data_IF_738047986412
#
_entry.id   IF_738047986412
#
_cell.length_a   1.000
_cell.length_b   1.000
_cell.length_c   1.000
_cell.angle_alpha   90.00
_cell.angle_beta   90.00
_cell.angle_gamma   90.00
#
_symmetry.space_group_name_H-M   'P 1'
#
loop_
_entity.id
_entity.type
_entity.pdbx_description
1 polymer ?
#
# COMPACT_ATOMS: atom_id res chain seq x y z
N UNK A 1 -25.52 -13.19 2.49
CA UNK A 1 -24.51 -12.91 1.36
C UNK A 1 -22.97 -12.51 2.40
N UNK A 2 -22.27 -12.86 1.63
CA UNK A 2 -20.98 -13.26 2.54
C UNK A 2 -20.51 -11.89 2.15
N UNK A 3 -20.42 -10.88 3.11
CA UNK A 3 -19.68 -9.51 3.12
C UNK A 3 -20.86 -8.28 3.66
N UNK A 4 -20.66 -7.34 4.69
CA UNK A 4 -20.90 -6.08 4.60
C UNK A 4 -19.64 -5.66 5.51
N UNK A 5 -18.69 -4.99 5.27
CA UNK A 5 -17.68 -4.44 5.73
C UNK A 5 -17.63 -2.36 4.89
N UNK A 6 -18.31 -2.00 4.12
CA UNK A 6 -18.23 -0.91 3.61
C UNK A 6 -19.04 -0.10 2.44
N UNK A 7 -19.89 1.09 2.22
CA UNK A 7 -20.36 1.74 0.96
C UNK A 7 -19.62 1.47 -0.19
N UNK A 8 -18.06 1.19 -0.58
CA UNK A 8 -17.37 0.99 -1.51
C UNK A 8 -16.95 -0.11 -2.33
N UNK A 9 -17.82 -1.64 -1.03
CA UNK A 9 -17.46 -2.82 -1.52
C UNK A 9 -18.18 -3.71 -1.24
N UNK A 10 -19.50 -4.06 -1.39
CA UNK A 10 -20.50 -4.92 -1.12
C UNK A 10 -20.50 -6.71 -0.92
N UNK A 11 -19.81 -6.64 -1.53
CA UNK A 11 -18.89 -8.43 -1.86
C UNK A 11 -17.69 -8.46 -2.28
N UNK A 12 -17.28 -9.86 -1.70
CA UNK A 12 -15.53 -10.37 -1.83
C UNK A 12 -15.00 -10.44 -3.59
N UNK A 13 -16.13 -10.61 -4.47
CA UNK A 13 -15.83 -10.58 -5.77
C UNK A 13 -15.74 -9.07 -6.09
N UNK A 14 -16.26 -8.22 -5.57
CA UNK A 14 -15.75 -6.45 -6.42
C UNK A 14 -14.48 -6.38 -5.44
N UNK A 15 -14.51 -6.40 -4.37
CA UNK A 15 -12.94 -6.25 -3.38
C UNK A 15 -11.84 -7.25 -4.90
N UNK A 16 -11.70 -7.94 -5.06
CA UNK A 16 -11.06 -8.62 -6.01
C UNK A 16 -11.12 -8.30 -6.81
N UNK A 17 -11.55 -7.28 -8.11
CA UNK A 17 -11.43 -6.57 -9.56
C UNK A 17 -11.22 -5.31 -9.12
N UNK A 18 -11.66 -4.76 -7.60
CA UNK A 18 -11.09 -3.69 -7.52
C UNK A 18 -9.68 -3.59 -7.09
N UNK A 19 -9.30 -4.59 -6.53
CA UNK A 19 -7.63 -4.48 -6.15
C UNK A 19 -6.56 -4.86 -7.47
N UNK A 20 -7.30 -5.62 -8.33
CA UNK A 20 -6.89 -6.27 -9.79
C UNK A 20 -6.46 -4.77 -10.62
N UNK A 21 -7.79 -3.95 -10.39
CA UNK A 21 -7.86 -2.72 -11.55
C UNK A 21 -6.81 -2.00 -10.51
N UNK A 22 -6.87 -1.65 -9.50
CA UNK A 22 -5.37 -0.79 -8.52
C UNK A 22 -4.34 -1.43 -8.90
N UNK A 23 -3.96 -2.78 -9.07
CA UNK A 23 -2.65 -3.20 -9.62
C UNK A 23 -2.71 -2.94 -10.69
N UNK A 24 -3.52 -2.87 -11.71
CA UNK A 24 -3.77 -2.40 -12.88
C UNK A 24 -3.24 -0.93 -13.66
N UNK A 25 -3.72 -0.22 -12.88
CA UNK A 25 -3.64 1.09 -12.80
C UNK A 25 -2.41 1.27 -12.34
N UNK A 26 -1.54 1.13 -11.58
CA UNK A 26 -0.52 1.51 -10.72
C UNK A 26 0.63 1.07 -11.62
N UNK A 27 0.73 -0.50 -12.09
CA UNK A 27 1.16 -0.48 -13.04
C UNK A 27 1.79 0.24 -14.36
N UNK A 28 0.19 0.71 -15.08
CA UNK A 28 0.21 1.50 -16.09
C UNK A 28 0.88 2.79 -15.51
N UNK A 29 0.82 3.33 -14.54
CA UNK A 29 1.34 4.63 -14.02
C UNK A 29 3.02 4.65 -14.04
N UNK A 30 3.48 3.03 -13.74
CA UNK A 30 4.82 3.12 -13.74
C UNK A 30 5.37 2.72 -14.54
N UNK A 31 4.85 2.59 -15.78
CA UNK A 31 4.99 2.49 -17.30
C UNK A 31 4.95 3.69 -17.88
N UNK A 32 4.07 4.63 -17.58
CA UNK A 32 3.71 5.84 -18.22
C UNK A 32 4.83 6.95 -17.14
N UNK A 33 5.26 6.62 -15.80
CA UNK A 33 6.56 7.07 -15.66
C UNK A 33 7.73 7.11 -15.67
N UNK A 34 8.02 6.04 -16.34
CA UNK A 34 9.52 5.21 -16.42
C UNK A 34 10.14 6.12 -17.29
N UNK A 35 10.18 7.17 -18.44
CA UNK A 35 10.51 8.32 -18.81
C UNK A 35 10.67 9.52 -18.01
N UNK A 36 9.78 9.86 -17.46
CA UNK A 36 8.77 11.23 -16.70
C UNK A 36 10.63 11.01 -15.81
N UNK A 37 11.18 12.09 -15.77
CA UNK A 37 11.87 13.33 -14.92
C UNK A 37 11.16 14.76 -14.90
N UNK A 38 10.88 14.54 -13.84
CA UNK A 38 10.39 16.29 -13.37
C UNK A 38 11.91 17.01 -13.74
N UNK A 39 11.99 18.11 -14.10
CA UNK A 39 12.83 19.00 -14.32
C UNK A 39 13.13 19.82 -13.14
N UNK A 40 12.46 19.93 -12.76
CA UNK A 40 12.62 20.65 -11.32
C UNK A 40 11.13 20.01 -10.36
N UNK A 41 11.95 19.19 -9.57
CA UNK A 41 10.72 18.02 -8.28
C UNK A 41 10.64 19.39 -7.57
N UNK A 42 9.47 19.70 -7.43
CA UNK A 42 9.40 20.74 -6.22
C UNK A 42 8.36 19.61 -4.35
N UNK A 43 9.31 20.71 -3.35
CA UNK A 43 8.70 19.91 -2.10
C UNK A 43 7.06 19.59 -2.01
N UNK A 44 6.04 20.43 -3.00
CA UNK A 44 4.67 19.96 -2.54
C UNK A 44 4.70 18.83 -3.35
N UNK A 45 4.79 18.42 -4.66
CA UNK A 45 4.72 17.61 -5.76
C UNK A 45 4.60 16.03 -4.77
N UNK A 46 6.33 16.32 -4.00
CA UNK A 46 6.49 15.58 -3.13
C UNK A 46 5.88 14.85 -1.96
N UNK A 47 5.65 16.14 -0.93
CA UNK A 47 5.09 16.22 -0.51
C UNK A 47 3.20 15.34 -0.36
N UNK A 48 2.68 15.44 -1.66
CA UNK A 48 1.48 15.26 -2.39
C UNK A 48 1.58 13.55 -2.47
N UNK A 49 2.62 13.14 -3.64
CA UNK A 49 2.79 11.94 -3.69
C UNK A 49 3.28 11.28 -2.44
N UNK A 50 3.63 11.75 -1.35
CA UNK A 50 4.13 10.59 0.18
C UNK A 50 2.87 10.61 0.96
N UNK A 51 1.97 11.67 0.73
CA UNK A 51 1.13 12.03 1.29
C UNK A 51 -0.07 10.92 0.70
N UNK A 52 -0.17 10.66 -0.72
CA UNK A 52 -1.50 9.29 -1.35
C UNK A 52 -0.26 7.95 -0.86
N UNK A 53 0.53 8.16 -0.72
CA UNK A 53 1.46 7.04 -0.65
C UNK A 53 0.54 6.35 0.91
N UNK A 54 0.71 7.29 1.70
CA UNK A 54 0.12 7.08 3.62
C UNK A 54 -0.94 6.89 3.64
N UNK A 55 -1.66 7.93 2.93
CA UNK A 55 -3.08 7.22 2.28
C UNK A 55 -3.79 6.08 2.15
N UNK A 56 -2.94 5.42 1.28
CA UNK A 56 -3.50 4.49 0.15
C UNK A 56 -2.86 3.00 1.51
N UNK A 57 -1.85 3.29 1.84
CA UNK A 57 -1.79 2.62 3.01
C UNK A 57 -2.70 2.48 4.32
N UNK A 58 -3.20 3.66 4.78
CA UNK A 58 -4.12 3.90 5.88
C UNK A 58 -5.24 2.93 5.17
N UNK A 59 -5.61 3.59 3.74
CA UNK A 59 -6.78 2.68 3.49
C UNK A 59 -7.01 1.11 3.63
N UNK A 60 -5.81 0.61 2.93
CA UNK A 60 -5.85 -1.00 3.34
C UNK A 60 -5.77 -1.56 4.64
N UNK A 61 -5.18 -0.88 5.67
CA UNK A 61 -5.18 -0.86 6.80
C UNK A 61 -7.04 -1.20 7.39
N UNK A 62 -7.50 -0.22 6.93
CA UNK A 62 -8.93 0.13 7.28
C UNK A 62 -9.87 -1.33 6.62
N UNK A 63 -9.39 -1.69 5.10
CA UNK A 63 -9.97 -2.40 4.42
C UNK A 63 -9.56 -3.85 5.00
N UNK A 64 -8.46 -4.04 5.81
CA UNK A 64 -8.05 -5.42 6.44
C UNK A 64 -8.97 -5.59 7.68
N UNK A 65 -9.13 -4.43 8.82
CA UNK A 65 -9.68 -4.46 10.14
C UNK A 65 -11.00 -4.83 9.54
N UNK A 66 -12.08 -4.17 8.75
CA UNK A 66 -13.15 -4.36 8.32
C UNK A 66 -13.55 -5.66 7.84
N UNK A 67 -12.19 -6.29 7.13
CA UNK A 67 -12.01 -7.33 6.68
C UNK A 67 -12.84 -8.77 7.73
N UNK A 68 -11.67 -8.32 8.64
CA UNK A 68 -11.23 -9.23 9.56
C UNK A 68 -12.95 -9.33 10.69
N UNK A 69 -12.88 -8.16 11.16
CA UNK A 69 -14.21 -7.91 11.79
C UNK A 69 -15.22 -8.10 11.48
N UNK A 70 -16.11 -7.60 10.38
CA UNK A 70 -16.99 -7.83 9.86
C UNK A 70 -17.60 -8.86 8.92
N UNK A 71 -16.38 -9.28 8.06
CA UNK A 71 -16.91 -10.59 7.53
C UNK A 71 -16.94 -11.85 8.18
N UNK A 72 -17.94 -12.64 7.64
CA UNK A 72 -18.22 -14.08 8.47
C UNK A 72 -16.95 -15.00 7.77
N UNK A 73 -16.02 -14.33 6.65
CA UNK A 73 -14.57 -15.46 6.45
C UNK A 73 -14.08 -15.73 7.37
N UNK A 74 -13.74 -16.78 7.81
CA UNK A 74 -12.36 -17.39 8.84
C UNK A 74 -11.16 -17.04 8.22
N UNK A 75 -10.63 -15.62 8.35
CA UNK A 75 -9.08 -15.31 8.79
C UNK A 75 -8.37 -16.03 9.55
N UNK A 76 -8.87 -16.87 10.36
CA UNK A 76 -7.57 -17.11 11.22
C UNK A 76 -6.55 -18.09 10.68
N UNK A 77 -5.17 -17.58 10.70
CA UNK A 77 -4.35 -18.39 10.98
C UNK A 77 -3.94 -19.95 11.37
N UNK A 78 -4.44 -19.24 12.50
CA UNK A 78 -4.22 -20.87 13.50
C UNK A 78 -5.40 -21.89 13.25
N UNK A 79 -5.90 -22.20 12.43
CA UNK A 79 -6.96 -22.96 11.89
C UNK A 79 -6.87 -23.01 10.31
N UNK A 80 -5.36 -23.36 9.35
CA UNK A 80 -5.09 -23.60 8.27
C UNK A 80 -6.32 -24.73 7.50
N UNK A 81 -6.85 -25.58 8.15
CA UNK A 81 -7.26 -26.82 7.76
C UNK A 81 -9.25 -26.04 7.45
N UNK A 82 -9.47 -25.09 7.90
CA UNK A 82 -10.87 -24.21 7.48
C UNK A 82 -10.28 -23.35 6.61
N UNK A 83 -9.40 -23.06 6.08
CA UNK A 83 -9.50 -21.87 4.98
C UNK A 83 -10.38 -22.46 3.88
N UNK A 84 -11.48 -21.78 3.99
CA UNK A 84 -12.49 -21.95 2.47
C UNK A 84 -12.31 -21.16 1.20
N UNK A 85 -12.43 -21.73 0.14
CA UNK A 85 -11.99 -20.62 -1.34
C UNK A 85 -12.45 -19.17 -1.01
N UNK A 86 -13.20 -18.80 -0.39
CA UNK A 86 -13.50 -17.32 0.14
C UNK A 86 -12.30 -16.54 0.95
N UNK A 87 -11.65 -17.70 2.19
CA UNK A 87 -10.41 -17.35 2.22
C UNK A 87 -9.20 -16.47 1.85
N UNK A 88 -8.90 -17.92 0.93
CA UNK A 88 -7.79 -17.62 -0.21
C UNK A 88 -8.43 -16.41 -1.01
N UNK A 89 -9.60 -16.10 -1.78
CA UNK A 89 -9.72 -15.09 -1.99
C UNK A 89 -9.92 -13.76 -1.59
N UNK A 90 -9.99 -13.34 -0.42
CA UNK A 90 -9.36 -12.78 0.66
C UNK A 90 -8.32 -12.38 0.85
N UNK A 91 -7.42 -13.13 1.24
CA UNK A 91 -5.82 -12.96 0.98
C UNK A 91 -5.41 -12.44 0.11
N UNK A 92 -5.69 -13.40 -1.29
CA UNK A 92 -5.37 -13.08 -2.35
C UNK A 92 -5.47 -11.41 -2.63
N UNK A 93 -6.62 -10.77 -2.40
CA UNK A 93 -7.58 -9.78 -3.02
C UNK A 93 -6.49 -8.57 -2.08
N UNK A 94 -6.14 -9.07 -0.54
CA UNK A 94 -5.29 -7.82 0.16
C UNK A 94 -3.97 -8.36 -0.58
N UNK A 95 -3.15 -9.27 -0.76
CA UNK A 95 -2.46 -8.99 -1.21
C UNK A 95 -1.62 -8.21 -2.87
N UNK A 96 -3.22 -8.43 -3.49
CA UNK A 96 -2.95 -7.32 -4.98
C UNK A 96 -3.12 -5.58 -4.08
N UNK A 97 -3.64 -5.81 -3.17
CA UNK A 97 -3.71 -4.28 -2.50
C UNK A 97 -2.18 -3.73 -2.20
N UNK A 98 -1.86 -4.46 -1.48
CA UNK A 98 -0.42 -4.79 -1.18
C UNK A 98 0.50 -4.15 -2.18
N UNK A 99 0.39 -5.21 -3.19
CA UNK A 99 0.82 -4.96 -4.73
C UNK A 99 1.18 -3.80 -5.53
N UNK A 100 -0.44 -3.18 -5.38
CA UNK A 100 -0.55 -1.99 -5.73
C UNK A 100 -0.17 -1.29 -5.28
N UNK A 101 0.16 -0.81 -3.64
CA UNK A 101 1.05 0.09 -2.83
C UNK A 101 2.26 -0.06 -3.32
N UNK A 102 3.03 -1.07 -3.51
CA UNK A 102 4.49 -1.07 -3.67
C UNK A 102 4.46 -0.43 -4.70
N UNK A 103 4.03 -1.01 -6.23
CA UNK A 103 3.88 -0.04 -7.49
C UNK A 103 4.00 0.82 -7.02
N UNK A 104 3.20 2.05 -6.53
CA UNK A 104 3.05 3.30 -6.24
C UNK A 104 4.10 4.26 -5.97
N UNK A 105 4.86 2.91 -4.70
CA UNK A 105 5.78 3.62 -3.81
C UNK A 105 6.95 3.75 -4.79
N UNK A 106 7.45 2.62 -5.12
CA UNK A 106 8.34 2.04 -6.14
C UNK A 106 8.48 3.42 -7.30
N UNK A 107 7.38 3.61 -8.04
CA UNK A 107 7.56 4.50 -8.61
C UNK A 107 7.92 6.08 -8.48
N UNK A 108 6.95 6.58 -7.51
CA UNK A 108 7.40 7.42 -6.24
C UNK A 108 8.81 7.72 -6.23
N UNK A 109 9.58 6.64 -5.49
CA UNK A 109 10.63 6.82 -5.33
C UNK A 109 11.58 6.86 -6.40
N UNK A 110 11.62 5.94 -7.66
CA UNK A 110 12.03 6.24 -8.69
C UNK A 110 12.00 7.96 -9.19
N UNK A 111 10.77 8.44 -9.26
CA UNK A 111 11.26 9.21 -9.69
C UNK A 111 11.27 10.56 -9.10
N UNK A 112 11.41 10.50 -7.96
CA UNK A 112 11.78 11.63 -7.01
C UNK A 112 13.27 11.57 -6.11
N UNK A 113 13.82 10.02 -6.35
CA UNK A 113 15.02 10.02 -5.93
C UNK A 113 16.34 10.98 -6.06
N UNK A 114 16.53 11.40 -7.02
CA UNK A 114 17.86 12.43 -7.59
C UNK A 114 17.42 13.51 -6.41
N UNK A 115 16.41 13.94 -5.78
CA UNK A 115 16.63 14.84 -4.78
C UNK A 115 16.28 14.27 -3.34
N UNK A 116 17.10 13.51 -2.71
CA UNK A 116 16.93 12.89 -1.73
C UNK A 116 16.62 13.63 -0.39
N UNK A 117 17.47 14.97 -0.23
CA UNK A 117 16.86 15.50 0.81
C UNK A 117 15.36 16.33 1.05
N UNK A 118 15.44 16.88 -0.71
CA UNK A 118 13.61 17.16 -0.25
C UNK A 118 12.75 15.90 -0.15
N UNK A 119 12.98 15.50 -1.04
CA UNK A 119 11.95 13.25 -0.74
C UNK A 119 11.89 13.35 0.78
N UNK A 120 12.80 13.28 1.63
CA UNK A 120 12.98 13.05 2.99
C UNK A 120 12.29 14.01 3.78
N UNK A 121 12.75 15.29 3.35
CA UNK A 121 12.04 16.27 4.15
C UNK A 121 10.47 16.72 3.69
N UNK A 122 9.91 16.41 2.83
CA UNK A 122 8.61 16.51 2.01
C UNK A 122 7.63 14.59 3.07
N UNK A 123 8.74 13.63 3.16
CA UNK A 123 8.27 12.60 3.76
C UNK A 123 8.00 12.74 5.04
N UNK A 124 8.93 13.29 5.87
CA UNK A 124 8.90 13.49 7.72
C UNK A 124 7.72 14.50 7.64
N UNK A 125 7.61 15.71 6.81
CA UNK A 125 6.45 16.28 7.18
C UNK A 125 5.01 15.80 6.92
N UNK A 126 4.92 15.12 5.65
CA UNK A 126 3.79 13.93 5.36
C UNK A 126 3.51 12.72 6.55
N UNK A 127 4.26 12.57 7.48
CA UNK A 127 4.29 11.74 8.22
C UNK A 127 4.02 12.13 9.61
N UNK A 128 4.33 12.97 9.73
CA UNK A 128 4.06 14.35 10.93
C UNK A 128 2.75 14.13 11.23
N UNK A 129 2.32 14.63 9.75
CA UNK A 129 1.02 15.30 9.63
C UNK A 129 -0.41 14.13 9.79
N UNK A 130 0.47 12.86 8.76
CA UNK A 130 -0.43 11.32 9.14
C UNK A 130 -0.69 11.16 10.78
N UNK A 131 0.58 10.62 11.39
CA UNK A 131 0.66 10.88 12.76
C UNK A 131 -0.68 11.38 13.61
N UNK A 132 -0.56 13.36 13.15
CA UNK A 132 -1.74 14.00 13.94
C UNK A 132 -2.77 13.59 13.56
N UNK A 133 -3.49 13.64 12.59
CA UNK A 133 -4.23 13.27 11.86
C UNK A 133 -4.95 11.59 12.23
N UNK A 134 -4.09 10.85 12.61
CA UNK A 134 -4.45 9.26 12.97
C UNK A 134 -4.81 9.54 15.16
N UNK A 135 -4.19 10.16 15.30
CA UNK A 135 -4.21 10.22 16.83
C UNK A 135 -5.52 11.67 17.05
N UNK A 136 -6.05 12.43 16.14
CA UNK A 136 -7.42 13.10 16.29
C UNK A 136 -8.09 12.33 16.00
N UNK A 137 -8.41 11.41 15.19
CA UNK A 137 -9.05 9.70 14.78
C UNK A 137 -9.08 9.13 15.73
N UNK A 138 -8.44 9.11 16.83
CA UNK A 138 -8.72 8.06 18.12
C UNK A 138 -7.83 6.81 17.93
N UNK A 139 -6.87 6.47 16.93
CA UNK A 139 -6.20 5.42 16.06
C UNK A 139 -4.87 5.62 17.23
N UNK A 140 -5.17 4.48 18.54
CA UNK A 140 -4.12 4.48 19.81
C UNK A 140 -3.09 3.67 19.26
N UNK A 141 -3.63 2.85 17.91
CA UNK A 141 -2.30 1.46 17.75
C UNK A 141 -1.26 2.20 16.95
N UNK A 142 0.11 2.72 16.97
CA UNK A 142 0.51 3.22 15.89
C UNK A 142 0.94 2.30 15.08
N UNK A 143 0.63 1.31 15.07
CA UNK A 143 1.18 -0.26 14.32
C UNK A 143 0.47 -0.13 12.58
N UNK A 144 -1.06 0.27 13.28
CA UNK A 144 -1.85 0.27 12.20
C UNK A 144 -1.62 1.07 10.98
N UNK A 145 -1.06 2.24 11.24
CA UNK A 145 -0.17 2.92 9.96
C UNK A 145 1.15 3.46 9.61
N UNK A 146 1.72 2.98 10.79
CA UNK A 146 3.16 2.85 10.71
C UNK A 146 4.04 2.07 9.75
N UNK A 147 3.14 0.82 9.54
CA UNK A 147 3.87 -0.48 8.95
C UNK A 147 4.73 -0.21 7.42
N UNK A 148 4.31 0.78 6.59
CA UNK A 148 4.98 1.84 5.85
C UNK A 148 5.90 2.06 5.94
N UNK A 149 6.31 2.96 6.81
CA UNK A 149 7.92 3.31 7.13
C UNK A 149 8.39 2.33 7.26
N UNK A 150 9.24 1.35 7.77
CA UNK A 150 10.46 0.23 8.00
C UNK A 150 10.16 -0.13 6.29
N UNK A 151 9.17 -0.16 5.54
CA UNK A 151 9.49 -1.35 4.09
C UNK A 151 9.45 0.23 3.02
N UNK A 152 9.48 1.38 3.37
CA UNK A 152 9.76 2.23 2.65
C UNK A 152 11.59 2.52 2.79
N UNK A 153 11.72 2.67 4.03
CA UNK A 153 13.49 2.21 4.61
C UNK A 153 14.08 1.40 3.89
N UNK A 154 13.48 -0.01 3.83
CA UNK A 154 14.16 -0.84 3.63
C UNK A 154 14.36 -0.69 1.47
N UNK A 155 13.09 -0.43 0.88
CA UNK A 155 13.06 0.28 -0.52
C UNK A 155 13.90 0.88 -1.44
N UNK A 156 14.05 1.79 -0.12
CA UNK A 156 14.86 3.18 -0.67
C UNK A 156 16.68 2.75 -0.08
N UNK A 157 16.91 1.70 1.18
CA UNK A 157 18.09 1.71 0.62
C UNK A 157 18.01 -0.06 -0.50
N UNK A 158 17.19 -0.33 -0.84
CA UNK A 158 17.16 -1.52 -1.77
C UNK A 158 17.79 -1.05 -3.34
N UNK A 159 17.35 0.33 -3.42
CA UNK A 159 18.08 0.77 -4.73
C UNK A 159 19.56 0.74 -4.70
N UNK A 160 20.21 1.00 -3.71
CA UNK A 160 21.02 0.71 -3.44
C UNK A 160 21.69 -1.29 -3.70
N UNK A 161 20.88 -1.48 -3.50
CA UNK A 161 21.10 -3.24 -3.94
C UNK A 161 20.05 -3.82 -4.62
N UNK A 162 20.14 -3.74 -6.03
CA UNK A 162 19.26 -4.15 -7.13
C UNK A 162 18.85 -5.77 -7.18
N UNK A 163 19.41 -6.58 -6.28
CA UNK A 163 18.96 -7.97 -7.02
C UNK A 163 18.02 -8.21 -5.47
N UNK A 164 17.71 -7.31 -4.69
CA UNK A 164 17.13 -7.73 -3.56
C UNK A 164 15.25 -7.68 -4.07
N UNK A 165 14.46 -6.52 -4.57
CA UNK A 165 13.32 -5.83 -5.33
C UNK A 165 13.43 -6.75 -6.40
N UNK A 166 14.30 -7.49 -7.40
CA UNK A 166 14.05 -8.72 -7.88
C UNK A 166 13.70 -10.07 -7.18
N UNK A 167 14.27 -9.87 -6.70
CA UNK A 167 14.12 -11.60 -5.61
C UNK A 167 12.21 -11.57 -4.86
N UNK A 168 12.17 -10.00 -4.69
CA UNK A 168 10.85 -9.67 -4.04
C UNK A 168 9.22 -9.42 -5.03
N UNK A 169 9.96 -9.28 -6.17
CA UNK A 169 8.32 -9.18 -7.25
C UNK A 169 8.43 -10.80 -7.65
N UNK A 170 9.73 -11.10 -8.04
CA UNK A 170 9.87 -13.08 -8.12
C UNK A 170 8.89 -13.49 -7.27
N UNK A 171 9.11 -13.36 -5.89
CA UNK A 171 8.24 -14.53 -4.92
C UNK A 171 7.22 -14.11 -5.37
N UNK A 172 6.70 -12.52 -5.51
CA UNK A 172 4.98 -12.06 -5.03
C UNK A 172 4.68 -12.81 -6.60
N UNK A 173 5.19 -13.25 -7.55
CA UNK A 173 4.55 -13.68 -8.92
C UNK A 173 4.84 -15.44 -9.07
N UNK A 174 5.07 -15.87 -8.28
CA UNK A 174 5.15 -17.38 -8.09
C UNK A 174 4.11 -18.06 -6.99
#
# INVERSE_FOLDING_TARGET
>A
ALYAASTAFPSLGDLLINAALLVAVAAFIQVALRGYAPGRPNALTMFVAWSLCLAHAAWITQLFIGLVNDSSVDLDLYHVQGLSGASAVALFSVALLFSSWVLLLATMLRTYMKDMTTLLWSGAVALAISIMLHHRYGIVDTLLFLWPVPLIIVLMAADRIPRFLQALIGVAMV
#
